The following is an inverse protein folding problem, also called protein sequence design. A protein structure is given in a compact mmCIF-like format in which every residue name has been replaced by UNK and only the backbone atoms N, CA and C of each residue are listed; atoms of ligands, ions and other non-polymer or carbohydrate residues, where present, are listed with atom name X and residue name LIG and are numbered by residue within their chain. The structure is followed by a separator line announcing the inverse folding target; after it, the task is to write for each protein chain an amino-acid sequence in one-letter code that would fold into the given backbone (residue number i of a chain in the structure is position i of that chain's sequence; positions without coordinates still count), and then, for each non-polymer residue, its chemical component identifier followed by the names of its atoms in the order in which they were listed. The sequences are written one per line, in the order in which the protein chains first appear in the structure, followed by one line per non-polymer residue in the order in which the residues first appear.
data_IF_333865885342
#
_entry.id   IF_333865885342
#
_cell.length_a   1.000
_cell.length_b   1.000
_cell.length_c   1.000
_cell.angle_alpha   90.00
_cell.angle_beta   90.00
_cell.angle_gamma   90.00
#
_symmetry.space_group_name_H-M   'P 1'
#
loop_
_entity.id
_entity.type
_entity.pdbx_description
1 polymer ?
#
# COMPACT_ATOMS: atom_id res chain seq x y z
N UNK A 1 13.34 6.73 -12.26
CA UNK A 1 14.17 6.32 -13.23
C UNK A 1 14.56 7.24 -13.95
N UNK A 2 14.18 8.12 -14.71
CA UNK A 2 14.12 9.27 -15.54
C UNK A 2 15.42 10.62 -14.87
N UNK A 3 15.22 10.44 -13.55
CA UNK A 3 16.22 11.71 -12.72
C UNK A 3 17.24 11.05 -13.21
N UNK A 4 17.65 9.53 -12.90
CA UNK A 4 19.07 9.20 -12.83
C UNK A 4 19.41 8.97 -14.70
N UNK A 5 18.85 8.71 -15.77
CA UNK A 5 19.30 9.07 -16.66
C UNK A 5 19.30 10.73 -16.89
N UNK A 6 18.61 11.59 -16.51
CA UNK A 6 18.89 12.88 -16.47
C UNK A 6 20.58 13.65 -15.79
N UNK A 7 20.27 12.79 -14.69
CA UNK A 7 21.61 12.96 -13.96
C UNK A 7 22.22 11.42 -13.32
N UNK A 8 23.19 11.71 -14.03
CA UNK A 8 23.75 9.83 -13.59
C UNK A 8 24.98 9.88 -12.48
N UNK A 9 25.08 9.44 -11.50
CA UNK A 9 25.72 9.44 -10.75
C UNK A 9 27.17 9.49 -11.02
N UNK A 10 28.20 10.17 -10.35
CA UNK A 10 29.49 9.96 -10.65
C UNK A 10 30.42 9.21 -9.83
N UNK A 11 29.60 9.06 -8.37
CA UNK A 11 30.66 7.98 -7.63
C UNK A 11 30.72 6.54 -8.22
N UNK A 12 32.03 5.97 -8.08
CA UNK A 12 32.39 4.61 -8.34
C UNK A 12 31.47 3.85 -7.43
N UNK A 13 31.36 3.75 -6.14
CA UNK A 13 31.14 3.17 -5.24
C UNK A 13 29.11 2.72 -5.51
N UNK A 14 28.77 3.70 -5.85
CA UNK A 14 27.01 3.78 -6.35
C UNK A 14 26.87 3.00 -7.47
N UNK A 15 27.54 3.43 -8.40
CA UNK A 15 27.85 2.88 -9.91
C UNK A 15 28.07 1.43 -9.63
N UNK A 16 29.09 0.28 -9.00
CA UNK A 16 29.18 -0.75 -8.72
C UNK A 16 28.52 -1.55 -8.21
N UNK A 17 27.66 -0.69 -6.90
CA UNK A 17 26.13 -1.34 -6.01
C UNK A 17 25.22 -1.81 -7.18
N UNK A 18 25.09 -0.63 -8.26
CA UNK A 18 23.45 -0.74 -8.77
C UNK A 18 23.85 -1.97 -9.72
N UNK A 19 25.32 -2.10 -10.19
CA UNK A 19 25.58 -3.09 -11.61
C UNK A 19 25.55 -4.24 -11.19
N UNK A 20 26.10 -4.58 -9.86
CA UNK A 20 25.92 -5.88 -8.53
C UNK A 20 23.91 -6.05 -8.58
N UNK A 21 23.52 -5.30 -8.18
CA UNK A 21 21.74 -5.44 -7.88
C UNK A 21 21.38 -5.74 -9.57
N UNK A 22 21.86 -5.14 -10.63
CA UNK A 22 20.97 -5.73 -12.03
C UNK A 22 21.66 -7.12 -12.48
N UNK A 23 22.96 -6.92 -11.96
CA UNK A 23 23.43 -8.25 -12.79
C UNK A 23 22.91 -9.67 -11.79
N UNK A 24 22.93 -9.12 -10.67
CA UNK A 24 21.88 -10.39 -9.56
C UNK A 24 20.43 -10.66 -10.47
N UNK A 25 19.54 -9.66 -10.39
CA UNK A 25 18.36 -9.77 -11.07
C UNK A 25 18.46 -10.61 -12.52
N UNK A 26 19.12 -10.14 -13.61
CA UNK A 26 19.65 -10.53 -14.54
C UNK A 26 19.91 -11.98 -14.42
N UNK A 27 20.81 -12.38 -13.73
CA UNK A 27 20.97 -14.01 -13.40
C UNK A 27 19.68 -14.90 -13.05
N UNK A 28 19.28 -14.22 -12.14
CA UNK A 28 17.72 -15.18 -11.70
C UNK A 28 16.47 -14.41 -12.30
N UNK A 29 16.17 -14.91 -13.29
CA UNK A 29 14.86 -14.72 -14.31
C UNK A 29 13.13 -14.78 -13.60
N UNK A 30 13.73 -15.41 -13.00
CA UNK A 30 11.81 -16.03 -11.23
C UNK A 30 12.28 -14.89 -10.48
N UNK A 31 13.68 -14.81 -10.13
CA UNK A 31 13.65 -13.45 -8.76
C UNK A 31 13.03 -12.13 -9.39
N UNK A 32 13.23 -11.84 -10.81
CA UNK A 32 13.29 -10.72 -11.07
C UNK A 32 11.56 -10.71 -11.26
N UNK A 33 10.89 -11.50 -11.99
CA UNK A 33 9.33 -11.92 -12.22
C UNK A 33 9.07 -11.67 -10.56
N UNK A 34 8.99 -12.42 -9.48
CA UNK A 34 8.64 -12.60 -8.02
C UNK A 34 8.87 -11.13 -7.72
N UNK A 35 9.32 -9.86 -7.42
CA UNK A 35 10.01 -8.54 -7.53
C UNK A 35 9.25 -8.06 -8.15
N UNK A 36 8.78 -8.20 -9.49
CA UNK A 36 8.05 -7.20 -10.35
C UNK A 36 6.37 -7.57 -9.69
N UNK A 37 5.95 -8.52 -9.79
CA UNK A 37 4.95 -9.28 -9.09
C UNK A 37 4.56 -8.45 -7.69
N UNK A 38 5.54 -8.26 -6.59
CA UNK A 38 5.62 -7.88 -5.87
C UNK A 38 5.35 -6.48 -5.43
N UNK A 39 6.07 -5.67 -6.22
CA UNK A 39 6.19 -4.05 -6.57
C UNK A 39 5.56 -3.98 -6.96
N UNK A 40 4.48 -4.47 -8.14
CA UNK A 40 3.39 -3.67 -8.67
C UNK A 40 2.07 -3.83 -7.77
N UNK A 41 2.00 -4.43 -6.72
CA UNK A 41 1.02 -4.29 -5.62
C UNK A 41 1.00 -3.02 -4.58
N UNK A 42 2.30 -2.17 -5.20
CA UNK A 42 2.67 -0.71 -4.36
C UNK A 42 2.38 0.29 -5.69
N UNK A 43 1.86 0.57 -6.91
CA UNK A 43 1.31 1.37 -7.61
C UNK A 43 1.19 2.85 -6.87
N UNK A 44 0.27 2.97 -5.83
CA UNK A 44 -0.27 4.60 -5.25
C UNK A 44 0.49 4.83 -4.32
N UNK A 45 1.51 4.01 -3.65
CA UNK A 45 2.10 3.97 -2.81
C UNK A 45 2.28 6.03 -2.29
N UNK A 46 3.02 6.76 -3.11
CA UNK A 46 3.23 8.28 -3.08
C UNK A 46 2.04 8.96 -2.83
N UNK A 47 1.12 8.19 -3.00
CA UNK A 47 -0.24 9.00 -3.23
C UNK A 47 -0.28 8.99 -1.05
N UNK A 48 -0.19 7.75 -0.99
CA UNK A 48 -0.04 8.16 0.59
C UNK A 48 1.08 9.02 1.82
N UNK A 49 1.81 10.06 0.92
CA UNK A 49 2.29 11.34 1.52
C UNK A 49 1.08 12.22 1.64
N UNK A 50 0.35 12.08 0.88
CA UNK A 50 -1.32 13.12 0.99
C UNK A 50 -1.44 12.92 2.55
N UNK A 51 -1.74 11.78 3.22
CA UNK A 51 -2.06 11.75 4.43
C UNK A 51 -0.82 12.56 5.46
N UNK A 52 0.06 12.66 5.19
CA UNK A 52 0.87 13.32 6.05
C UNK A 52 0.78 15.35 5.96
N UNK A 53 0.37 14.94 4.84
CA UNK A 53 0.55 16.51 4.10
C UNK A 53 -0.64 17.41 4.03
N UNK A 54 -1.80 16.63 3.83
CA UNK A 54 -2.97 17.01 3.50
C UNK A 54 -3.95 17.31 5.14
N UNK A 55 -4.24 18.86 5.23
CA UNK A 55 -5.19 19.18 6.19
C UNK A 55 -6.49 18.63 5.47
N UNK A 56 -7.33 18.08 5.45
CA UNK A 56 -8.65 17.83 4.89
C UNK A 56 -9.35 19.04 5.32
N UNK A 57 -9.72 19.92 4.39
CA UNK A 57 -10.69 21.14 4.07
C UNK A 57 -12.12 20.57 4.22
N UNK A 58 -12.60 20.72 5.64
CA UNK A 58 -13.48 20.16 6.26
C UNK A 58 -14.67 21.19 5.83
N UNK A 59 -14.46 21.86 4.92
CA UNK A 59 -15.72 22.52 3.93
C UNK A 59 -16.77 21.41 3.31
N UNK A 60 -16.05 20.70 3.11
CA UNK A 60 -17.20 19.46 2.24
C UNK A 60 -16.66 17.79 3.03
N UNK A 61 -17.26 17.60 4.40
CA UNK A 61 -16.93 16.52 4.98
C UNK A 61 -17.21 15.64 4.36
N UNK A 62 -18.02 15.19 3.45
CA UNK A 62 -18.45 14.04 2.66
C UNK A 62 -17.15 13.77 1.46
N UNK A 63 -16.75 15.06 0.68
CA UNK A 63 -16.08 14.31 -0.08
C UNK A 63 -14.43 14.12 1.02
N UNK A 64 -14.37 14.95 2.26
CA UNK A 64 -12.94 14.75 2.60
C UNK A 64 -12.55 12.81 3.45
N UNK A 65 -13.94 12.78 3.87
CA UNK A 65 -14.37 11.33 4.51
C UNK A 65 -14.15 10.18 3.46
N UNK A 66 -14.62 10.50 2.11
CA UNK A 66 -14.49 9.48 0.85
C UNK A 66 -12.77 9.69 1.02
N UNK A 67 -12.24 10.60 0.32
CA UNK A 67 -10.79 10.87 0.23
C UNK A 67 -9.82 10.19 1.40
N UNK A 68 -10.06 10.22 2.98
CA UNK A 68 -9.52 9.99 3.63
C UNK A 68 -9.49 8.24 3.84
N UNK A 69 -10.87 7.14 3.16
CA UNK A 69 -10.89 6.14 3.75
C UNK A 69 -10.37 5.17 2.08
N UNK A 70 -9.97 6.10 1.04
CA UNK A 70 -9.58 5.90 0.13
C UNK A 70 -8.27 5.53 0.79
N UNK A 71 -7.37 6.40 1.09
CA UNK A 71 -5.89 6.41 1.89
C UNK A 71 -5.91 5.42 2.44
N UNK A 72 -6.89 5.03 3.21
CA UNK A 72 -6.35 4.08 4.57
C UNK A 72 -6.64 3.20 4.33
N UNK A 73 -7.74 2.30 3.35
CA UNK A 73 -7.60 1.36 2.59
C UNK A 73 -6.62 1.18 1.68
N UNK A 74 -5.82 2.23 1.08
CA UNK A 74 -4.56 2.29 0.22
C UNK A 74 -3.37 1.49 0.96
N UNK A 75 -3.54 2.27 2.34
CA UNK A 75 -2.24 1.97 2.93
C UNK A 75 -2.50 0.39 3.64
N UNK A 76 -3.69 0.33 4.36
CA UNK A 76 -3.94 -0.85 4.38
C UNK A 76 -3.36 -1.90 3.43
N UNK A 77 -3.82 -2.12 2.11
CA UNK A 77 -3.91 -2.96 1.24
C UNK A 77 -1.98 -2.91 0.57
N UNK A 78 -1.16 -2.07 1.20
CA UNK A 78 0.11 -1.69 0.54
C UNK A 78 0.52 -2.92 1.83
N UNK A 79 0.22 -2.41 3.43
CA UNK A 79 0.77 -2.92 4.38
C UNK A 79 0.16 -4.10 4.18
N UNK A 80 -0.80 -5.24 4.07
CA UNK A 80 -1.06 -6.32 3.66
C UNK A 80 -0.26 -7.62 2.89
N UNK A 81 0.68 -5.99 1.49
CA UNK A 81 1.54 -6.93 0.78
C UNK A 81 2.73 -6.84 1.16
N UNK A 82 3.39 -5.95 2.28
CA UNK A 82 4.44 -5.89 2.74
C UNK A 82 5.47 -7.33 3.07
N UNK A 83 4.96 -8.77 3.50
CA UNK A 83 5.38 -9.18 4.15
C UNK A 83 6.11 -9.95 2.92
N UNK A 84 5.52 -10.26 1.83
CA UNK A 84 5.71 -10.94 0.36
C UNK A 84 6.64 -10.31 -0.04
N UNK A 85 6.93 -9.34 0.10
CA UNK A 85 8.28 -8.18 -0.56
C UNK A 85 9.12 -8.19 -0.31
N UNK A 86 9.06 -8.73 1.30
CA UNK A 86 9.77 -9.06 2.47
C UNK A 86 10.65 -10.33 1.97
N UNK A 87 9.94 -11.20 2.09
CA UNK A 87 10.36 -12.67 1.46
C UNK A 87 10.88 -12.79 -0.09
N UNK A 88 10.41 -12.11 -1.06
CA UNK A 88 11.18 -11.73 -2.01
C UNK A 88 12.26 -11.37 -1.52
N UNK A 89 12.96 -10.20 -1.07
CA UNK A 89 14.06 -9.55 -1.07
C UNK A 89 15.02 -10.60 -0.41
N UNK A 90 14.24 -11.11 0.91
CA UNK A 90 15.63 -12.31 1.92
C UNK A 90 16.25 -13.26 0.89
N UNK A 91 15.39 -13.53 -1.09
CA UNK A 91 16.42 -14.66 -1.81
C UNK A 91 17.39 -13.78 -2.09
N UNK A 92 17.46 -12.76 -2.28
CA UNK A 92 18.78 -11.53 -2.83
C UNK A 92 19.98 -11.84 -1.47
N UNK A 93 21.33 -11.28 -2.29
CA UNK A 93 22.50 -11.48 -2.02
C UNK A 93 22.79 -10.22 -1.90
N UNK A 94 22.71 -8.89 -3.00
CA UNK A 94 23.19 -7.66 -3.12
C UNK A 94 22.93 -6.75 -2.19
N UNK A 95 24.02 -6.47 -1.12
CA UNK A 95 24.12 -5.39 -0.20
C UNK A 95 22.91 -3.68 -0.66
N UNK A 96 22.43 -3.62 -1.49
CA UNK A 96 21.41 -2.64 -1.82
C UNK A 96 20.01 -3.49 -1.64
N UNK A 97 19.61 -4.26 -1.56
CA UNK A 97 18.50 -5.32 -1.52
C UNK A 97 18.43 -5.72 0.05
N UNK A 98 19.56 -6.04 0.05
CA UNK A 98 19.57 -6.13 2.09
C UNK A 98 19.02 -4.71 3.21
N UNK A 99 19.72 -3.82 2.52
CA UNK A 99 19.48 -2.68 2.97
C UNK A 99 17.81 -1.94 2.92
N UNK A 100 17.55 -2.39 1.38
CA UNK A 100 16.10 -2.33 2.08
C UNK A 100 15.27 -3.17 2.59
N UNK A 101 15.69 -4.54 2.83
CA UNK A 101 14.86 -5.22 3.60
C UNK A 101 14.78 -4.94 4.80
N UNK A 102 16.11 -4.28 4.85
CA UNK A 102 16.25 -3.60 6.72
C UNK A 102 15.30 -2.53 6.88
N UNK A 103 15.49 -1.76 6.21
CA UNK A 103 14.57 -0.05 6.11
C UNK A 103 13.28 -0.90 6.13
N UNK A 104 12.48 -1.92 5.33
CA UNK A 104 11.25 -2.27 5.60
C UNK A 104 10.94 -3.12 6.81
N UNK A 105 12.00 -2.98 7.80
CA UNK A 105 11.56 -4.23 8.73
C UNK A 105 11.58 -2.77 10.11
N UNK A 106 10.86 -2.32 9.57
CA UNK A 106 10.46 -1.57 11.33
C UNK A 106 9.02 -1.60 11.36
N UNK A 107 9.01 -1.99 12.95
CA UNK A 107 8.18 -2.19 13.79
C UNK A 107 6.96 -1.40 13.67
N UNK A 108 7.19 0.04 13.28
CA UNK A 108 5.95 1.08 13.07
C UNK A 108 4.64 0.34 11.79
N UNK A 109 5.23 -0.44 11.18
CA UNK A 109 4.18 -0.89 10.44
C UNK A 109 3.33 -1.76 10.70
N UNK A 110 3.67 -2.84 11.32
CA UNK A 110 3.18 -3.67 11.98
C UNK A 110 1.91 -3.05 13.35
N UNK A 111 2.45 -1.94 13.82
CA UNK A 111 1.72 -0.89 15.24
C UNK A 111 0.08 -0.01 13.88
N UNK A 112 0.93 0.29 12.79
CA UNK A 112 -0.16 0.89 11.89
C UNK A 112 -1.35 -0.06 11.21
N UNK A 113 -1.00 -1.48 11.01
CA UNK A 113 -1.79 -2.27 10.77
C UNK A 113 -2.67 -2.73 11.41
N UNK A 114 -2.46 -3.10 12.80
CA UNK A 114 -3.11 -3.25 13.81
C UNK A 114 -4.22 -2.23 14.18
N UNK A 115 -3.43 -1.00 14.53
CA UNK A 115 -4.38 0.07 14.55
C UNK A 115 -5.92 0.00 13.64
N UNK A 116 -5.44 0.00 12.13
CA UNK A 116 -6.36 0.00 11.25
C UNK A 116 -6.77 -1.12 11.19
N UNK A 117 -6.76 -2.12 11.80
CA UNK A 117 -7.43 -3.35 11.79
C UNK A 117 -8.39 -3.43 13.09
N UNK A 118 -8.58 -2.50 14.32
CA UNK A 118 -8.77 -2.03 14.91
C UNK A 118 -10.25 -1.87 14.67
N UNK A 119 -10.78 -0.99 13.40
CA UNK A 119 -11.97 -0.27 12.81
C UNK A 119 -11.83 -0.45 11.57
N UNK A 120 -11.47 -0.89 10.53
CA UNK A 120 -11.28 -0.83 9.21
C UNK A 120 -10.91 -2.84 9.21
N UNK A 121 -12.35 -3.51 8.55
CA UNK A 121 -12.61 -4.86 7.59
C UNK A 121 -11.53 -5.60 7.46
N UNK A 122 -11.65 -6.53 7.86
CA UNK A 122 -10.45 -7.33 7.23
C UNK A 122 -10.09 -7.79 5.76
N UNK A 123 -11.51 -7.86 5.00
CA UNK A 123 -11.52 -8.04 3.83
C UNK A 123 -11.34 -6.49 2.48
N UNK A 124 -11.67 -5.42 3.54
CA UNK A 124 -11.51 -4.41 2.88
C UNK A 124 -10.24 -3.92 2.33
N UNK A 125 -10.20 -3.77 1.03
CA UNK A 125 -9.37 -3.38 -0.06
C UNK A 125 -9.26 -2.28 -0.79
N UNK A 126 -8.28 -1.47 -1.59
CA UNK A 126 -8.60 -0.59 -2.65
C UNK A 126 -8.69 -1.52 -3.67
N UNK A 127 -10.38 -0.56 -4.35
CA UNK A 127 -10.60 -1.40 -5.52
C UNK A 127 -10.91 -0.20 -6.50
N UNK A 128 -10.02 -0.43 -7.90
CA UNK A 128 -10.53 0.57 -8.89
C UNK A 128 -11.54 0.62 -9.72
N UNK A 129 -12.43 1.69 -10.00
CA UNK A 129 -13.84 2.01 -10.64
C UNK A 129 -14.54 2.44 -9.47
N UNK A 130 -15.16 3.35 -9.55
CA UNK A 130 -16.52 4.26 -8.90
C UNK A 130 -17.24 3.43 -8.38
N UNK A 131 -17.84 2.10 -8.91
CA UNK A 131 -19.19 1.27 -8.20
C UNK A 131 -18.31 0.61 -7.54
N UNK A 132 -17.06 -0.25 -7.64
CA UNK A 132 -16.46 -0.79 -6.49
C UNK A 132 -15.88 -0.20 -5.05
N UNK A 133 -15.26 1.36 -5.77
CA UNK A 133 -14.66 2.04 -4.52
C UNK A 133 -15.84 2.59 -3.66
N UNK A 134 -16.70 2.85 -4.34
CA UNK A 134 -18.32 2.84 -3.12
C UNK A 134 -18.22 1.91 -2.61
N UNK A 135 -18.66 0.71 -3.17
CA UNK A 135 -19.08 -0.20 -2.17
C UNK A 135 -17.89 -0.87 -1.42
N UNK A 136 -16.72 -1.00 -2.03
CA UNK A 136 -15.76 -1.35 -0.12
C UNK A 136 -16.01 0.01 0.45
N UNK A 137 -15.53 1.36 0.31
CA UNK A 137 -16.47 2.52 1.45
C UNK A 137 -17.41 2.03 2.06
N UNK A 138 -18.22 1.78 1.88
CA UNK A 138 -19.27 1.47 2.77
C UNK A 138 -19.54 0.49 3.44
N UNK A 139 -18.67 -0.90 2.99
CA UNK A 139 -18.26 -2.16 3.77
C UNK A 139 -16.82 -1.92 4.16
N UNK A 140 -16.12 -0.98 4.33
CA UNK A 140 -14.89 -0.88 5.04
C UNK A 140 -14.76 -0.84 6.49
N UNK A 141 -15.29 -0.15 7.56
CA UNK A 141 -15.13 -0.21 8.75
C UNK A 141 -16.15 -1.41 9.03
N UNK A 142 -15.95 -2.02 10.34
CA UNK A 142 -15.90 -3.31 11.09
C UNK A 142 -17.76 -3.72 11.30
N UNK A 143 -18.50 -4.04 11.32
CA UNK A 143 -19.58 -4.20 12.54
C UNK A 143 -19.40 -3.58 13.93
N UNK A 144 -20.27 -3.67 14.74
CA UNK A 144 -19.85 -3.30 16.15
C UNK A 144 -19.17 -2.05 16.30
N UNK A 145 -18.05 -1.35 15.46
CA UNK A 145 -17.85 -0.13 15.67
C UNK A 145 -18.73 1.31 15.75
N UNK A 146 -20.12 1.33 15.12
CA UNK A 146 -20.91 1.99 14.96
C UNK A 146 -22.07 1.51 14.46
N UNK A 147 -23.10 1.90 15.79
CA UNK A 147 -24.84 1.14 15.22
C UNK A 147 -25.18 1.57 14.74
N UNK A 148 -25.17 3.03 14.25
CA UNK A 148 -25.90 3.46 13.19
C UNK A 148 -25.42 3.71 11.58
N UNK A 149 -24.13 3.08 12.09
CA UNK A 149 -23.85 2.56 10.05
C UNK A 149 -24.09 1.27 10.16
N UNK A 150 -24.41 0.37 10.79
CA UNK A 150 -24.89 -0.56 10.58
C UNK A 150 -25.74 -1.14 10.11
N UNK A 151 -27.16 0.31 11.18
CA UNK A 151 -27.95 0.23 10.64
C UNK A 151 -28.97 0.24 9.03
N UNK A 152 -27.56 1.44 8.89
CA UNK A 152 -27.81 2.01 7.60
C UNK A 152 -27.28 0.76 6.05
N UNK A 153 -26.34 0.21 7.01
CA UNK A 153 -26.01 -0.81 5.86
C UNK A 153 -26.85 -2.19 5.67
N UNK A 154 -27.52 -2.47 6.93
CA UNK A 154 -28.89 -3.29 6.84
C UNK A 154 -29.89 -3.02 6.12
N UNK A 155 -30.36 -1.71 6.17
CA UNK A 155 -31.56 -0.85 5.34
C UNK A 155 -30.79 -0.86 3.84
N UNK A 156 -30.13 -0.71 3.33
CA UNK A 156 -29.57 -0.68 2.06
C UNK A 156 -29.07 -2.21 1.78
N UNK A 157 -28.62 -3.20 2.34
CA UNK A 157 -28.72 -4.64 2.12
C UNK A 157 -29.81 -5.03 1.43
N UNK A 158 -30.81 -4.65 2.52
CA UNK A 158 -32.48 -5.32 2.47
C UNK A 158 -32.70 -4.59 1.14
N UNK A 159 -32.81 -3.10 0.51
CA UNK A 159 -33.53 -2.69 -0.41
C UNK A 159 -32.36 -3.35 -1.42
N UNK A 160 -31.43 -3.56 -1.48
CA UNK A 160 -30.64 -4.16 -2.87
C UNK A 160 -31.22 -5.55 -2.97
N UNK A 161 -31.14 -6.32 -2.01
CA UNK A 161 -31.68 -8.10 -2.45
C UNK A 161 -33.59 -7.83 -2.76
N UNK A 162 -34.01 -7.17 -1.98
CA UNK A 162 -35.35 -6.99 -3.27
C UNK A 162 -35.53 -6.56 -4.46
#
# INVERSE_FOLDING_TARGET
LRANIMQPPTSQEIIDSRLLSVTELSQSPALLHSLQTAVSKFEDVEQLLWLCVQVPNFRDEQKASEIQTNYVLLLKTSLDSLPVLKETLQSTQTPYFHKVLKDLDDERFAVIQTTILEVINDDARTKKGYSASQFQRCFAIKTGINGLLDMARSSYSDLVST
#
